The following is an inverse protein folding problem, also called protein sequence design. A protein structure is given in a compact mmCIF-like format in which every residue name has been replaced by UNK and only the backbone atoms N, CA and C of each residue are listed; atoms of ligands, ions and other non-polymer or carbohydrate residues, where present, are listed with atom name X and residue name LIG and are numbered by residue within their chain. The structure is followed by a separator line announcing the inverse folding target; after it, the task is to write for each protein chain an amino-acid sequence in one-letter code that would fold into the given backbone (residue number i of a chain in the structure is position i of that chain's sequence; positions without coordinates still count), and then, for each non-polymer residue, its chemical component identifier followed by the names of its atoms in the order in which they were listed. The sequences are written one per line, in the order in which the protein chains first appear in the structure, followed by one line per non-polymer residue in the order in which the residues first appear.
data_IF_034266137530
#
_entry.id   IF_034266137530
#
_cell.length_a   1.000
_cell.length_b   1.000
_cell.length_c   1.000
_cell.angle_alpha   90.00
_cell.angle_beta   90.00
_cell.angle_gamma   90.00
#
_symmetry.space_group_name_H-M   'P 1'
#
loop_
_entity.id
_entity.type
_entity.pdbx_description
1 polymer ?
#
# COMPACT_ATOMS: atom_id res chain seq x y z
N UNK A 1 19.04 6.78 -8.54
CA UNK A 1 17.86 6.28 -9.00
C UNK A 1 16.59 7.12 -8.78
N UNK A 2 16.22 7.18 -9.54
CA UNK A 2 14.84 7.97 -9.29
C UNK A 2 13.48 7.19 -8.42
N UNK A 3 13.21 7.53 -7.20
CA UNK A 3 12.46 7.08 -6.34
C UNK A 3 11.10 6.73 -6.73
N UNK A 4 9.94 7.38 -7.33
CA UNK A 4 8.41 7.26 -8.05
C UNK A 4 8.90 8.00 -9.54
N UNK A 5 7.91 7.43 -10.44
CA UNK A 5 7.10 6.16 -10.39
C UNK A 5 8.24 5.10 -10.49
N UNK A 6 7.62 3.77 -9.66
CA UNK A 6 8.28 2.32 -9.87
C UNK A 6 7.78 2.13 -10.89
N UNK A 7 8.97 1.09 -11.91
CA UNK A 7 8.39 0.54 -12.96
C UNK A 7 7.41 -0.85 -12.50
N UNK A 8 6.39 -1.20 -13.69
CA UNK A 8 5.51 -2.20 -13.22
C UNK A 8 5.74 -3.49 -12.86
N UNK A 9 6.94 -4.07 -13.07
CA UNK A 9 8.25 -5.45 -13.32
C UNK A 9 8.60 -5.13 -11.96
N UNK A 10 9.16 -3.81 -11.48
CA UNK A 10 9.70 -3.80 -10.20
C UNK A 10 8.94 -3.68 -9.51
N UNK A 11 7.49 -2.64 -9.36
CA UNK A 11 6.34 -2.59 -8.64
C UNK A 11 6.21 -4.53 -7.94
N UNK A 12 5.92 -5.18 -9.14
CA UNK A 12 4.94 -6.31 -9.11
C UNK A 12 5.98 -7.54 -7.87
N UNK A 13 7.57 -6.99 -8.55
CA UNK A 13 8.67 -8.07 -7.56
C UNK A 13 8.58 -7.55 -6.06
N UNK A 14 8.49 -6.48 -5.80
CA UNK A 14 8.39 -5.55 -4.79
C UNK A 14 7.34 -6.47 -3.63
N UNK A 15 5.97 -6.43 -4.44
CA UNK A 15 4.49 -6.75 -4.15
C UNK A 15 4.68 -8.58 -3.53
N UNK A 16 5.20 -8.93 -4.27
CA UNK A 16 5.63 -10.70 -4.60
C UNK A 16 4.32 -10.74 -5.35
N UNK A 17 3.92 -10.06 -6.12
CA UNK A 17 2.93 -10.97 -7.46
C UNK A 17 3.51 -10.99 -8.75
N UNK A 18 2.52 -12.31 -9.34
CA UNK A 18 3.05 -12.91 -10.64
C UNK A 18 3.02 -11.51 -11.47
N UNK A 19 4.39 -11.89 -12.71
CA UNK A 19 5.23 -11.18 -13.31
C UNK A 19 3.50 -10.84 -14.56
N UNK A 20 2.92 -11.45 -15.17
CA UNK A 20 1.90 -12.03 -16.21
C UNK A 20 0.90 -11.11 -15.62
N UNK A 21 0.70 -10.15 -14.19
CA UNK A 21 -0.11 -9.30 -13.83
C UNK A 21 0.75 -8.13 -14.25
N UNK A 22 1.31 -7.61 -15.07
CA UNK A 22 2.34 -6.55 -15.42
C UNK A 22 1.29 -6.65 -17.29
N UNK A 23 1.22 -7.71 -17.66
CA UNK A 23 -0.24 -7.37 -19.02
C UNK A 23 -1.04 -6.41 -18.71
N UNK A 24 -1.59 -6.09 -17.02
CA UNK A 24 -2.71 -5.60 -16.89
C UNK A 24 -2.96 -4.13 -17.33
N UNK A 25 -3.01 -3.38 -18.21
CA UNK A 25 -3.64 -2.10 -18.50
C UNK A 25 -4.11 -1.26 -16.78
N UNK A 26 -4.60 -1.57 -16.24
CA UNK A 26 -4.91 -0.95 -14.99
C UNK A 26 -3.99 -0.50 -13.94
N UNK A 27 -2.50 -0.72 -13.87
CA UNK A 27 -1.42 -0.39 -13.16
C UNK A 27 -1.19 0.73 -14.05
N UNK A 28 -1.58 1.20 -15.05
CA UNK A 28 -0.71 2.35 -15.77
C UNK A 28 -2.15 3.37 -15.86
N UNK A 29 -3.23 2.77 -15.85
CA UNK A 29 -4.42 4.14 -15.60
C UNK A 29 -4.54 4.49 -13.94
N UNK A 30 -3.78 4.12 -13.01
CA UNK A 30 -3.45 4.15 -11.33
C UNK A 30 -2.54 5.18 -11.21
N UNK A 31 -1.55 4.55 -11.96
CA UNK A 31 -0.49 5.35 -11.51
C UNK A 31 -0.17 6.98 -11.32
N UNK A 32 -0.85 7.18 -12.43
CA UNK A 32 -1.41 9.08 -12.23
C UNK A 32 -2.09 9.10 -11.24
N UNK A 33 -2.93 8.63 -10.75
CA UNK A 33 -3.68 8.69 -9.52
C UNK A 33 -3.13 8.71 -8.30
N UNK A 34 -2.31 7.16 -8.00
CA UNK A 34 -1.48 7.17 -6.72
C UNK A 34 -0.25 8.28 -6.53
N UNK A 35 0.42 8.84 -8.05
CA UNK A 35 1.46 9.86 -8.12
C UNK A 35 0.33 10.96 -7.34
N UNK A 36 -0.78 11.50 -7.70
CA UNK A 36 -1.55 12.65 -7.16
C UNK A 36 -1.87 12.49 -5.84
N UNK A 37 -2.23 11.06 -5.00
CA UNK A 37 -2.70 10.43 -3.76
C UNK A 37 -0.88 10.93 -3.13
N UNK A 38 0.25 10.83 -3.56
CA UNK A 38 1.05 10.69 -2.49
C UNK A 38 1.52 12.32 -2.61
N UNK A 39 1.84 12.91 -3.69
CA UNK A 39 1.54 14.22 -3.54
C UNK A 39 1.06 14.81 -2.76
N UNK A 40 -0.35 14.82 -2.47
CA UNK A 40 -1.14 15.23 -1.39
C UNK A 40 -1.10 14.73 0.06
N UNK A 41 -0.04 13.98 0.63
CA UNK A 41 0.61 13.30 1.57
C UNK A 41 1.38 13.34 2.06
N UNK A 42 2.17 13.93 1.24
CA UNK A 42 3.79 14.08 1.80
C UNK A 42 4.03 15.56 1.69
N UNK A 43 5.19 15.85 2.31
CA UNK A 43 5.98 17.74 1.81
C UNK A 43 6.70 17.70 0.48
N UNK A 44 6.05 18.47 -0.04
CA UNK A 44 6.54 18.95 -1.13
C UNK A 44 7.80 18.56 -1.82
N UNK A 45 8.84 18.98 -1.01
CA UNK A 45 9.96 19.17 -1.06
C UNK A 45 10.67 17.98 -1.19
N UNK A 46 9.95 16.43 -0.18
CA UNK A 46 10.96 14.84 -0.27
C UNK A 46 9.58 14.26 -1.74
N UNK A 47 8.73 14.97 -2.16
CA UNK A 47 7.86 15.05 -3.40
C UNK A 47 9.03 15.14 -4.54
N UNK A 48 9.44 16.23 -4.76
CA UNK A 48 10.03 16.76 -5.85
C UNK A 48 11.23 15.98 -6.27
N UNK A 49 12.19 15.90 -4.66
CA UNK A 49 13.41 15.00 -4.77
C UNK A 49 12.88 13.52 -5.15
N UNK A 50 11.76 12.99 -4.66
CA UNK A 50 11.54 11.53 -4.83
C UNK A 50 11.33 11.46 -6.57
N UNK A 51 10.32 12.54 -7.12
CA UNK A 51 10.48 12.80 -8.83
C UNK A 51 11.50 12.97 -9.66
N UNK A 52 12.23 14.00 -9.40
CA UNK A 52 13.20 14.70 -10.15
C UNK A 52 14.44 13.54 -9.80
N UNK A 53 15.21 13.50 -8.72
CA UNK A 53 16.20 13.34 -8.14
C UNK A 53 16.98 11.90 -8.05
N UNK A 54 18.52 11.68 -8.79
CA UNK A 54 18.85 10.37 -9.07
C UNK A 54 19.58 10.36 -7.84
N UNK A 55 18.93 9.25 -6.31
CA UNK A 55 18.88 9.15 -5.36
C UNK A 55 20.21 7.33 -5.15
N UNK A 56 21.16 7.42 -4.35
CA UNK A 56 21.86 6.19 -3.85
C UNK A 56 20.89 5.45 -3.89
N UNK A 57 21.25 3.54 -3.79
CA UNK A 57 20.20 2.56 -3.95
C UNK A 57 19.65 2.34 -2.37
N UNK A 58 20.06 2.52 -1.75
CA UNK A 58 20.13 2.73 -0.49
C UNK A 58 19.90 3.73 0.50
N UNK A 59 19.11 4.76 -0.27
CA UNK A 59 19.02 6.23 0.41
C UNK A 59 17.71 5.73 0.63
N UNK A 60 17.38 6.48 2.77
CA UNK A 60 16.00 6.26 2.76
C UNK A 60 14.82 6.68 2.39
N UNK A 61 14.74 7.54 1.76
CA UNK A 61 13.71 8.11 0.76
C UNK A 61 13.86 7.37 -0.16
N UNK A 62 14.51 7.03 -1.24
CA UNK A 62 14.24 6.29 -2.26
C UNK A 62 13.95 5.22 -1.51
N UNK A 63 13.71 4.10 -1.09
CA UNK A 63 13.47 2.80 -0.17
C UNK A 63 11.59 3.59 -0.07
N UNK A 64 12.22 4.29 1.16
CA UNK A 64 10.21 4.78 1.44
C UNK A 64 9.45 5.16 0.53
N UNK A 65 9.97 6.05 -0.88
CA UNK A 65 9.17 6.49 -1.61
C UNK A 65 8.55 5.09 -2.02
N UNK A 66 9.64 4.00 -2.72
CA UNK A 66 9.08 3.01 -3.28
C UNK A 66 8.26 2.10 -3.54
N UNK A 67 8.47 1.95 -1.49
CA UNK A 67 7.37 0.97 -1.22
C UNK A 67 6.70 1.54 -0.91
N UNK A 68 6.42 2.81 -0.47
CA UNK A 68 5.15 3.49 -0.53
C UNK A 68 4.02 3.48 -1.60
N UNK A 69 5.06 3.91 -2.79
CA UNK A 69 3.76 3.91 -4.11
C UNK A 69 3.53 2.60 -4.54
N UNK A 70 4.26 1.57 -4.19
CA UNK A 70 3.95 -0.10 -4.43
C UNK A 70 2.82 -0.25 -3.91
N UNK A 71 2.26 -0.38 -2.31
CA UNK A 71 1.68 -0.48 -1.46
C UNK A 71 0.30 0.86 -1.82
N UNK A 72 0.73 1.90 -2.46
CA UNK A 72 -0.34 2.37 -2.65
C UNK A 72 -1.18 2.04 -4.13
N UNK A 73 -0.07 1.89 -5.17
CA UNK A 73 -0.49 1.03 -6.06
C UNK A 73 -1.52 0.02 -6.52
N UNK A 74 -0.97 -0.82 -5.51
CA UNK A 74 -2.15 -2.67 -5.00
C UNK A 74 -3.67 -1.52 -3.93
N UNK A 75 -3.51 -0.76 -3.50
CA UNK A 75 -4.59 -0.64 -2.64
C UNK A 75 -5.84 0.14 -3.88
N UNK A 76 -4.93 0.98 -4.73
CA UNK A 76 -5.75 1.59 -5.31
C UNK A 76 -6.41 0.61 -7.15
N UNK A 77 -5.92 -0.85 -7.29
CA UNK A 77 -6.07 -1.43 -7.83
C UNK A 77 -6.76 -2.57 -7.53
N UNK A 78 -6.87 -3.13 -6.43
CA UNK A 78 -7.00 -4.26 -5.96
C UNK A 78 -8.43 -4.66 -5.87
N UNK A 79 -9.71 -3.83 -6.11
CA UNK A 79 -11.06 -3.85 -6.25
C UNK A 79 -10.98 -4.35 -7.96
N UNK A 80 -10.00 -4.46 -9.00
CA UNK A 80 -10.15 -4.58 -10.05
C UNK A 80 -9.67 -5.63 -10.50
N UNK A 81 -8.58 -6.08 -9.59
CA UNK A 81 -7.71 -7.45 -10.19
C UNK A 81 -8.39 -8.72 -9.51
N UNK A 82 -8.47 -9.19 -10.22
CA UNK A 82 -9.27 -10.54 -10.29
C UNK A 82 -8.13 -11.33 -9.56
N UNK A 83 -8.37 -11.35 -8.08
CA UNK A 83 -7.38 -11.93 -6.72
C UNK A 83 -7.31 -13.17 -6.88
N UNK A 84 -7.48 -14.45 -7.62
CA UNK A 84 -6.79 -15.08 -7.91
C UNK A 84 -5.69 -15.64 -7.67
N UNK A 85 -4.84 -14.97 -7.94
CA UNK A 85 -3.08 -15.25 -8.42
C UNK A 85 -2.64 -13.83 -7.39
N UNK A 86 -3.04 -13.88 -6.40
CA UNK A 86 -1.98 -13.46 -5.20
C UNK A 86 -1.79 -14.52 -4.08
N UNK A 87 -0.91 -15.21 -4.46
CA UNK A 87 -0.47 -16.37 -4.17
C UNK A 87 -0.93 -17.01 -2.45
N UNK A 88 -1.63 -17.81 -2.50
CA UNK A 88 -2.04 -18.71 -1.27
C UNK A 88 -2.31 -18.56 0.28
N UNK A 89 -2.26 -16.92 0.36
CA UNK A 89 -2.13 -16.20 1.19
C UNK A 89 -3.17 -14.88 1.62
N UNK A 90 -4.13 -15.03 1.07
CA UNK A 90 -5.66 -13.84 1.18
C UNK A 90 -6.71 -15.17 1.01
N UNK A 91 -6.79 -15.96 1.11
CA UNK A 91 -7.66 -17.08 0.94
C UNK A 91 -7.41 -17.68 2.81
N UNK A 92 -8.82 -17.36 2.94
CA UNK A 92 -8.93 -18.91 4.54
C UNK A 92 -8.48 -20.36 3.90
N UNK A 93 -7.99 -21.07 4.41
CA UNK A 93 -7.77 -22.45 3.94
C UNK A 93 -8.63 -23.28 4.99
N UNK A 94 -10.08 -23.19 4.27
CA UNK A 94 -10.71 -24.00 4.85
C UNK A 94 -11.33 -25.06 4.21
N UNK A 95 -10.96 -26.90 4.85
CA UNK A 95 -10.42 -28.14 4.09
C UNK A 95 -8.96 -28.34 4.83
N UNK A 96 -9.27 -29.66 4.65
CA UNK A 96 -7.87 -30.51 5.02
C UNK A 96 -7.06 -30.63 3.50
N UNK A 97 -7.20 -30.37 2.64
CA UNK A 97 -6.95 -30.66 1.09
C UNK A 97 -6.39 -29.32 0.27
N UNK A 98 -7.06 -28.24 0.87
CA UNK A 98 -6.60 -26.86 0.10
C UNK A 98 -7.45 -26.91 -1.65
N UNK A 99 -8.73 -27.66 -1.52
CA UNK A 99 -9.31 -27.21 -2.86
C UNK A 99 -10.26 -26.32 -3.29
N UNK A 100 -10.69 -25.56 -2.17
CA UNK A 100 -11.65 -24.60 -2.54
C UNK A 100 -11.32 -23.21 -1.94
N UNK A 101 -11.40 -21.96 -3.23
CA UNK A 101 -11.18 -20.49 -3.57
C UNK A 101 -12.53 -20.07 -2.73
N UNK A 102 -12.26 -19.74 -1.65
CA UNK A 102 -13.65 -18.24 -1.33
C UNK A 102 -13.26 -16.99 -1.86
N UNK A 103 -14.52 -16.40 -2.43
CA UNK A 103 -14.00 -15.09 -2.21
C UNK A 103 -13.99 -14.16 -1.31
N UNK A 104 -13.56 -13.14 -1.12
CA UNK A 104 -12.89 -12.27 -0.05
C UNK A 104 -14.69 -11.61 -0.34
N UNK A 105 -15.30 -11.06 1.25
CA UNK A 105 -16.42 -10.51 0.89
C UNK A 105 -16.05 -8.92 0.94
N UNK A 106 -16.72 -8.01 1.36
CA UNK A 106 -16.57 -6.88 0.46
C UNK A 106 -15.75 -6.02 1.68
N UNK A 107 -16.27 -6.55 3.00
CA UNK A 107 -15.12 -6.21 4.44
C UNK A 107 -13.85 -6.93 4.67
N UNK A 108 -14.05 -7.55 3.81
CA UNK A 108 -12.18 -8.21 3.89
C UNK A 108 -11.34 -7.47 2.93
N UNK A 109 -12.12 -6.98 1.71
CA UNK A 109 -11.82 -6.05 1.02
C UNK A 109 -11.34 -4.88 1.44
N UNK A 110 -11.99 -3.99 2.15
CA UNK A 110 -11.62 -3.22 2.57
C UNK A 110 -10.73 -2.98 4.27
N UNK A 111 -10.64 -3.86 4.74
CA UNK A 111 -9.93 -4.39 6.12
C UNK A 111 -8.23 -4.38 5.20
N UNK A 112 -8.23 -5.17 4.04
CA UNK A 112 -6.79 -5.33 3.02
C UNK A 112 -6.48 -4.16 2.49
N UNK A 113 -7.70 -3.35 1.91
CA UNK A 113 -7.29 -1.94 1.22
C UNK A 113 -6.93 -0.88 2.57
N UNK A 114 -7.14 -0.99 3.58
CA UNK A 114 -7.11 -0.16 4.84
C UNK A 114 -5.36 -0.77 5.26
N UNK A 115 -5.30 -1.92 5.30
CA UNK A 115 -3.63 -1.68 5.66
C UNK A 115 -2.91 -1.96 4.75
N UNK A 116 -2.91 -1.85 3.45
CA UNK A 116 -2.14 -1.10 2.21
C UNK A 116 -1.42 0.25 2.35
N UNK A 117 -3.06 1.16 3.22
CA UNK A 117 -2.51 2.25 2.69
C UNK A 117 -1.67 2.84 4.21
N UNK A 118 -2.05 1.71 5.25
CA UNK A 118 -1.73 1.63 6.48
C UNK A 118 0.00 1.50 6.41
N UNK A 119 0.68 0.45 5.98
CA UNK A 119 1.94 0.38 5.12
C UNK A 119 2.31 1.37 4.64
N UNK A 120 1.92 1.76 4.13
CA UNK A 120 2.50 3.07 2.79
C UNK A 120 2.89 3.87 3.57
N UNK A 121 1.82 4.54 4.30
CA UNK A 121 1.91 5.84 5.47
C UNK A 121 2.90 5.49 6.53
N UNK A 122 2.78 4.17 6.99
CA UNK A 122 3.99 4.11 8.00
C UNK A 122 5.27 3.97 7.52
N UNK A 123 5.55 3.68 6.00
CA UNK A 123 7.04 3.60 5.10
C UNK A 123 7.35 5.58 5.06
N UNK A 124 6.11 5.98 4.70
CA UNK A 124 6.39 7.59 4.64
C UNK A 124 6.39 7.97 5.61
N UNK A 125 6.27 7.86 6.49
CA UNK A 125 5.59 8.60 7.79
C UNK A 125 6.55 9.73 8.15
N UNK A 126 8.04 9.65 7.97
CA UNK A 126 9.14 10.90 8.03
C UNK A 126 8.77 12.08 7.46
N UNK A 127 8.02 12.10 5.91
CA UNK A 127 8.06 12.40 4.84
C UNK A 127 6.38 13.30 4.86
N UNK A 128 5.28 12.85 5.80
CA UNK A 128 4.16 13.09 5.61
C UNK A 128 3.81 14.61 6.01
N UNK A 129 2.99 15.20 5.15
CA UNK A 129 2.72 16.58 5.37
C UNK A 129 1.46 16.31 6.84
N UNK A 130 1.09 17.47 7.52
CA UNK A 130 -0.08 17.07 8.39
C UNK A 130 -1.30 16.54 8.42
N UNK A 131 -2.21 16.72 6.55
CA UNK A 131 -3.07 15.80 5.94
C UNK A 131 -2.82 13.94 6.15
N UNK A 132 -1.64 13.91 5.81
CA UNK A 132 -0.69 12.30 5.92
C UNK A 132 -0.86 11.76 7.25
N UNK A 133 -0.27 12.71 8.00
CA UNK A 133 -0.06 12.04 9.66
C UNK A 133 -1.24 12.06 9.94
N UNK A 134 -2.42 12.72 9.60
CA UNK A 134 -4.24 12.62 10.29
C UNK A 134 -3.90 11.41 9.99
N UNK A 135 -4.42 11.12 8.35
CA UNK A 135 -5.07 9.65 7.62
C UNK A 135 -4.16 8.30 8.12
N UNK A 136 -2.91 8.74 8.57
CA UNK A 136 -2.38 7.38 9.51
C UNK A 136 -2.52 7.66 10.29
N UNK A 137 -2.77 8.61 11.03
CA UNK A 137 -3.64 8.20 12.84
C UNK A 137 -5.52 7.76 12.90
N UNK A 138 -5.62 7.75 11.68
CA UNK A 138 -6.83 8.13 11.39
C UNK A 138 -6.94 6.01 11.17
N UNK A 139 -6.05 5.25 10.35
CA UNK A 139 -6.09 4.25 10.30
C UNK A 139 -5.35 3.44 11.34
N UNK A 140 -4.49 3.96 12.06
CA UNK A 140 -4.03 3.12 12.87
C UNK A 140 -5.51 2.40 14.14
N UNK A 141 -5.36 1.24 14.60
CA UNK A 141 -6.38 0.51 15.22
C UNK A 141 -6.51 1.70 16.82
N UNK A 142 -7.61 2.41 17.29
CA UNK A 142 -7.74 2.95 18.21
C UNK A 142 -7.23 1.60 19.65
N UNK A 143 -6.30 1.77 20.00
CA UNK A 143 -5.89 1.20 21.83
C UNK A 143 -7.26 1.17 22.39
N UNK A 144 -8.20 0.22 22.87
CA UNK A 144 -9.32 0.44 23.32
C UNK A 144 -9.03 1.10 24.73
N UNK A 145 -8.93 2.56 25.08
CA UNK A 145 -8.73 3.23 26.50
C UNK A 145 -9.12 2.10 27.48
N UNK A 146 -8.18 1.65 28.34
CA UNK A 146 -8.45 0.94 30.19
C UNK A 146 -10.28 2.03 30.41
N UNK A 147 -11.26 1.55 30.15
CA UNK A 147 -12.52 1.71 31.18
C UNK A 147 -11.90 1.80 32.66
N UNK A 148 -10.84 2.42 33.84
CA UNK A 148 -10.76 2.35 34.81
C UNK A 148 -12.51 1.97 35.42
N UNK A 149 -12.86 0.99 35.65
CA UNK A 149 -14.18 0.94 36.32
C UNK A 149 -13.37 1.55 38.17
N UNK A 150 -13.82 2.70 38.28
CA UNK A 150 -14.05 2.44 39.97
C UNK A 150 -14.71 1.72 40.77
N UNK A 151 -14.12 0.94 41.85
CA UNK A 151 -14.76 0.24 42.64
C UNK A 151 -15.15 0.85 43.49
N UNK A 152 -16.24 1.77 43.85
CA UNK A 152 -17.16 2.65 45.01
C UNK A 152 -17.56 1.48 46.22
#
# INVERSE_FOLDING_TARGET
MIPIPVETNAMLAILNLPKEMGDNGIFKEHRGLVMEMIHSLVLQEFYDRATCEDLPEEDPLLISFRFGFCFLMLHSTCEFLNLKTLGEGIVKTVGLDQSATELLTGSEIDAFKANLELRALTVLSSYLNQTGLDRLNELKPRQARPIRVGVI
#
